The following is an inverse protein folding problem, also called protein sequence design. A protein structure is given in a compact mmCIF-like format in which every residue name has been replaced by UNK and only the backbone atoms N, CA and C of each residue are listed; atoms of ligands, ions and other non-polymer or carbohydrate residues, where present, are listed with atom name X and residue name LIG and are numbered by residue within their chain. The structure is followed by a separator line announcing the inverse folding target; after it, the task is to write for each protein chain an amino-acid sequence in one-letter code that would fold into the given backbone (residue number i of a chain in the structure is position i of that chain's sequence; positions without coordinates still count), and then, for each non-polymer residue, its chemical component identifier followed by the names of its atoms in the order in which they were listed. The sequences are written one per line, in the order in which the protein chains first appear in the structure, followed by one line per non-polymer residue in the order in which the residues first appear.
data_IF_431260526389
#
_entry.id   IF_431260526389
#
_cell.length_a   1.000
_cell.length_b   1.000
_cell.length_c   1.000
_cell.angle_alpha   90.00
_cell.angle_beta   90.00
_cell.angle_gamma   90.00
#
_symmetry.space_group_name_H-M   'P 1'
#
loop_
_entity.id
_entity.type
_entity.pdbx_description
1 polymer ?
#
# COMPACT_ATOMS: atom_id res chain seq x y z
N UNK A 1 -11.75 -12.63 -8.65
CA UNK A 1 -11.61 -13.91 -9.46
C UNK A 1 -10.83 -15.32 -9.80
N UNK A 2 -10.30 -16.10 -9.32
CA UNK A 2 -9.88 -16.82 -10.01
C UNK A 2 -10.84 -17.80 -10.86
N UNK A 3 -10.00 -18.07 -12.03
CA UNK A 3 -10.77 -18.99 -13.30
C UNK A 3 -9.90 -20.54 -13.62
N UNK A 4 -10.16 -21.36 -13.71
CA UNK A 4 -9.00 -22.44 -14.60
C UNK A 4 -9.03 -21.99 -15.94
N UNK A 5 -7.84 -21.98 -16.37
CA UNK A 5 -7.39 -21.80 -18.02
C UNK A 5 -8.99 -22.17 -18.77
N UNK A 6 -9.20 -23.83 -18.50
CA UNK A 6 -10.52 -24.46 -19.07
C UNK A 6 -11.97 -23.80 -19.03
N UNK A 7 -12.22 -22.59 -18.01
CA UNK A 7 -13.14 -21.56 -18.33
C UNK A 7 -12.91 -20.55 -19.37
N UNK A 8 -11.77 -20.62 -20.29
CA UNK A 8 -11.54 -19.32 -20.87
C UNK A 8 -12.29 -19.29 -22.16
N UNK A 9 -13.13 -20.31 -22.78
CA UNK A 9 -13.93 -20.14 -23.87
C UNK A 9 -15.19 -19.80 -23.03
N UNK A 10 -15.85 -20.62 -21.59
CA UNK A 10 -17.15 -19.76 -21.77
C UNK A 10 -17.06 -18.35 -21.48
N UNK A 11 -15.84 -17.34 -20.72
CA UNK A 11 -15.97 -16.50 -20.16
C UNK A 11 -15.87 -15.57 -21.51
N UNK A 12 -15.39 -15.73 -22.80
CA UNK A 12 -15.99 -15.23 -23.87
C UNK A 12 -17.08 -14.84 -24.62
N UNK A 13 -18.09 -16.14 -24.36
CA UNK A 13 -19.21 -16.02 -24.56
C UNK A 13 -20.08 -15.18 -23.98
N UNK A 14 -19.71 -14.33 -22.44
CA UNK A 14 -20.28 -13.82 -21.40
C UNK A 14 -20.33 -12.39 -21.70
N UNK A 15 -21.72 -11.77 -21.70
CA UNK A 15 -21.57 -10.29 -21.80
C UNK A 15 -20.96 -9.96 -20.90
N UNK A 16 -19.57 -9.96 -20.60
CA UNK A 16 -18.29 -9.00 -19.27
C UNK A 16 -17.84 -8.32 -20.03
N UNK A 17 -18.16 -6.68 -19.41
CA UNK A 17 -17.80 -5.59 -19.82
C UNK A 17 -17.31 -4.72 -18.48
N UNK A 18 -15.93 -3.97 -18.99
CA UNK A 18 -15.60 -3.29 -17.88
C UNK A 18 -14.72 -4.31 -16.95
N UNK A 19 -13.51 -5.29 -17.82
CA UNK A 19 -12.68 -6.27 -16.81
C UNK A 19 -11.50 -6.30 -17.31
N UNK A 20 -10.22 -6.41 -16.16
CA UNK A 20 -8.85 -6.72 -16.17
C UNK A 20 -8.86 -8.09 -16.22
N UNK A 21 -8.38 -8.93 -17.35
CA UNK A 21 -7.97 -10.38 -17.11
C UNK A 21 -7.00 -10.72 -17.18
N UNK A 22 -6.37 -11.45 -16.34
CA UNK A 22 -4.92 -11.64 -16.41
C UNK A 22 -4.75 -13.43 -16.61
N UNK A 23 -3.71 -13.80 -17.16
CA UNK A 23 -2.94 -15.48 -17.99
C UNK A 23 -1.89 -15.53 -17.08
N UNK A 24 -1.79 -15.73 -15.78
CA UNK A 24 -0.95 -16.04 -15.11
C UNK A 24 0.04 -16.98 -15.34
N UNK A 25 -0.30 -17.42 -16.10
CA UNK A 25 0.60 -19.04 -16.91
C UNK A 25 1.33 -18.26 -18.19
N UNK A 26 0.92 -17.65 -19.14
CA UNK A 26 1.93 -17.02 -20.65
C UNK A 26 2.21 -15.84 -19.88
N UNK A 27 2.01 -14.96 -18.29
CA UNK A 27 2.11 -13.67 -18.21
C UNK A 27 2.16 -13.10 -18.99
N UNK A 28 0.46 -12.46 -19.01
CA UNK A 28 -0.02 -11.92 -20.30
C UNK A 28 -1.37 -11.08 -20.11
N UNK A 29 -1.36 -9.95 -20.20
CA UNK A 29 -3.29 -9.79 -19.85
C UNK A 29 -4.06 -10.31 -21.27
N UNK A 30 -5.49 -10.58 -20.95
CA UNK A 30 -6.17 -10.72 -21.73
C UNK A 30 -6.80 -9.95 -22.39
N UNK A 31 -7.62 -8.72 -21.54
CA UNK A 31 -8.20 -7.70 -21.74
C UNK A 31 -7.67 -6.87 -20.08
N UNK A 32 -7.74 -5.52 -20.77
CA UNK A 32 -7.43 -4.37 -19.93
C UNK A 32 -7.74 -3.04 -20.32
N UNK A 33 -8.10 -2.13 -19.25
CA UNK A 33 -8.87 -1.24 -19.14
C UNK A 33 -8.46 0.39 -19.68
N UNK A 34 -7.18 0.01 -20.15
CA UNK A 34 -6.34 1.17 -20.76
C UNK A 34 -5.97 2.57 -19.53
N UNK A 35 -6.04 1.78 -18.42
CA UNK A 35 -5.78 2.92 -17.14
C UNK A 35 -4.54 2.31 -16.79
N UNK A 36 -3.93 1.33 -16.53
CA UNK A 36 -3.43 -0.12 -15.77
C UNK A 36 -2.03 1.00 -15.96
N UNK A 37 -1.13 1.66 -16.73
CA UNK A 37 -0.11 1.93 -16.68
C UNK A 37 -0.40 3.74 -16.17
N UNK A 38 -1.46 4.07 -15.80
CA UNK A 38 -1.25 5.28 -15.73
C UNK A 38 -2.19 6.16 -14.42
N UNK A 39 -3.15 4.93 -13.78
CA UNK A 39 -3.84 5.02 -12.40
C UNK A 39 -3.01 5.09 -11.17
N UNK A 40 -1.84 4.68 -11.04
CA UNK A 40 -0.88 5.02 -9.72
C UNK A 40 0.08 6.17 -10.05
N UNK A 41 0.54 7.21 -8.43
CA UNK A 41 0.99 7.94 -8.67
C UNK A 41 2.74 7.60 -9.38
N UNK A 42 3.09 7.72 -10.34
CA UNK A 42 4.39 7.55 -11.47
C UNK A 42 5.67 6.87 -10.09
N UNK A 43 6.17 8.05 -9.31
CA UNK A 43 6.82 8.29 -8.61
C UNK A 43 6.75 6.80 -7.19
N UNK A 44 5.49 6.56 -6.86
CA UNK A 44 5.28 5.45 -6.12
C UNK A 44 5.15 4.07 -6.89
N UNK A 45 4.70 4.05 -7.58
CA UNK A 45 4.98 3.03 -9.10
C UNK A 45 6.00 2.30 -9.63
N UNK A 46 7.33 3.27 -9.56
CA UNK A 46 8.59 3.33 -9.82
C UNK A 46 9.25 2.49 -8.64
N UNK A 47 9.24 3.02 -7.61
CA UNK A 47 9.93 2.75 -6.57
C UNK A 47 9.16 1.16 -6.07
N UNK A 48 8.05 1.25 -5.74
CA UNK A 48 7.34 -0.47 -5.69
C UNK A 48 8.10 -1.44 -6.59
N UNK A 49 7.89 -0.98 -8.07
CA UNK A 49 8.60 -1.75 -8.96
C UNK A 49 9.96 -2.22 -8.42
N UNK A 50 10.67 -0.97 -8.39
CA UNK A 50 12.04 -1.60 -7.84
C UNK A 50 12.28 -2.44 -6.75
N UNK A 51 11.91 -2.41 -5.76
CA UNK A 51 11.56 -2.81 -4.56
C UNK A 51 11.43 -4.31 -5.16
N UNK A 52 10.59 -4.47 -5.74
CA UNK A 52 9.49 -5.83 -6.20
C UNK A 52 10.66 -6.75 -7.54
N UNK A 53 11.34 -6.04 -8.02
CA UNK A 53 12.69 -6.39 -8.77
C UNK A 53 13.52 -6.80 -7.99
N UNK A 54 14.69 -6.06 -7.00
CA UNK A 54 15.31 -6.29 -5.84
C UNK A 54 14.59 -7.47 -4.85
N UNK A 55 13.69 -8.19 -4.58
CA UNK A 55 12.72 -8.57 -3.77
C UNK A 55 13.69 -10.08 -3.41
N UNK A 56 14.47 -10.70 -4.68
CA UNK A 56 15.62 -11.53 -4.22
C UNK A 56 16.66 -11.46 -3.55
N UNK A 57 16.73 -9.87 -3.62
CA UNK A 57 18.02 -10.07 -3.06
C UNK A 57 18.43 -9.37 -1.70
N UNK A 58 16.96 -8.63 -1.52
CA UNK A 58 17.03 -8.25 0.02
C UNK A 58 16.37 -9.37 0.38
N UNK A 59 15.50 -10.01 0.18
CA UNK A 59 15.03 -11.35 0.97
C UNK A 59 16.33 -11.89 1.71
N UNK A 60 17.25 -12.42 0.90
CA UNK A 60 18.94 -13.24 0.85
C UNK A 60 19.31 -12.19 1.71
N UNK A 61 19.59 -10.93 1.88
CA UNK A 61 20.43 -10.57 3.26
C UNK A 61 19.51 -10.72 4.82
N UNK A 62 18.51 -11.56 4.55
CA UNK A 62 17.59 -11.68 5.73
C UNK A 62 18.24 -13.02 6.55
N UNK A 63 18.46 -13.54 5.72
CA UNK A 63 18.86 -15.54 5.98
C UNK A 63 20.02 -15.26 6.70
N UNK A 64 21.00 -14.29 6.96
CA UNK A 64 21.69 -14.83 8.19
C UNK A 64 21.50 -14.90 9.70
N UNK A 65 20.27 -14.84 10.24
CA UNK A 65 20.03 -15.06 11.55
C UNK A 65 19.72 -16.35 11.71
N UNK A 66 19.62 -16.73 13.48
CA UNK A 66 19.84 -17.94 13.78
C UNK A 66 18.14 -18.45 13.70
N UNK A 67 17.94 -19.99 13.07
CA UNK A 67 16.64 -20.24 12.93
C UNK A 67 16.17 -21.01 14.12
N UNK A 68 14.53 -20.08 14.49
CA UNK A 68 14.43 -20.74 15.99
C UNK A 68 13.05 -20.91 15.14
N UNK A 69 12.75 -22.43 15.00
CA UNK A 69 11.45 -23.18 15.19
C UNK A 69 9.90 -22.98 15.29
N UNK A 70 10.13 -21.52 14.43
CA UNK A 70 8.57 -20.93 14.55
C UNK A 70 8.47 -20.98 12.60
N UNK A 71 7.33 -21.51 12.43
CA UNK A 71 6.91 -21.58 10.80
C UNK A 71 7.39 -20.12 9.89
N UNK A 72 8.46 -19.69 9.66
CA UNK A 72 9.31 -18.39 9.29
C UNK A 72 8.49 -17.99 8.10
N UNK A 73 7.76 -17.62 8.21
CA UNK A 73 7.13 -16.13 7.01
C UNK A 73 8.42 -16.65 5.73
N UNK A 74 8.39 -17.00 4.57
CA UNK A 74 9.49 -16.91 3.61
C UNK A 74 9.94 -14.98 3.90
N UNK A 75 11.21 -15.02 3.85
CA UNK A 75 11.70 -13.40 4.01
C UNK A 75 11.29 -12.62 2.08
N UNK A 76 11.00 -13.54 1.58
CA UNK A 76 10.55 -12.56 0.40
C UNK A 76 8.70 -12.30 0.43
N UNK A 77 8.43 -13.30 0.98
CA UNK A 77 6.96 -12.97 1.20
C UNK A 77 6.89 -11.72 2.23
N UNK A 78 7.75 -11.76 2.90
CA UNK A 78 7.71 -10.22 3.72
C UNK A 78 8.08 -9.24 2.92
N UNK A 79 9.35 -8.94 2.16
CA UNK A 79 9.40 -7.86 1.78
C UNK A 79 8.48 -7.61 0.62
N UNK A 80 8.19 -8.93 -0.17
CA UNK A 80 7.01 -8.15 -0.75
C UNK A 80 5.80 -7.48 -0.09
N UNK A 81 5.06 -7.88 1.05
CA UNK A 81 4.08 -7.87 1.79
C UNK A 81 4.55 -6.29 2.05
N UNK A 82 6.00 -6.15 2.97
CA UNK A 82 6.13 -4.73 3.06
C UNK A 82 6.40 -3.61 2.22
N UNK A 83 6.97 -3.71 1.18
CA UNK A 83 6.48 -3.18 -0.21
C UNK A 83 5.19 -2.40 -0.50
N UNK A 84 3.79 -3.09 -0.12
CA UNK A 84 2.88 -3.19 -0.72
C UNK A 84 2.47 -2.09 1.04
N UNK A 85 2.79 -2.49 1.39
CA UNK A 85 2.02 -1.91 2.73
C UNK A 85 2.94 -0.52 3.19
N UNK A 86 4.38 -0.34 2.71
CA UNK A 86 4.85 1.20 2.26
C UNK A 86 4.19 2.33 1.02
N UNK A 87 3.49 1.26 0.39
CA UNK A 87 3.21 2.34 -1.11
C UNK A 87 1.85 3.01 -0.47
N UNK A 88 1.43 2.09 0.76
CA UNK A 88 -0.31 2.34 1.09
C UNK A 88 -0.34 3.72 2.21
N UNK A 89 0.98 3.54 2.66
CA UNK A 89 1.65 4.23 4.21
C UNK A 89 1.87 5.46 3.35
N UNK A 90 2.81 5.60 2.47
CA UNK A 90 2.53 6.82 1.64
C UNK A 90 1.54 8.00 0.87
N UNK A 91 0.74 7.51 0.25
CA UNK A 91 -0.68 7.67 0.27
C UNK A 91 -1.54 7.65 1.41
N UNK A 92 -1.80 7.03 2.04
CA UNK A 92 -3.23 7.74 3.04
C UNK A 92 -2.74 7.20 4.50
N UNK A 93 -0.89 6.78 4.93
CA UNK A 93 -0.35 6.87 6.13
C UNK A 93 -0.74 8.02 6.99
N UNK A 94 -0.93 9.39 6.65
CA UNK A 94 -1.20 11.15 7.10
C UNK A 94 -2.67 10.95 7.43
N UNK A 95 -3.55 9.83 7.49
CA UNK A 95 -4.65 10.14 7.75
C UNK A 95 -5.59 10.28 9.16
N UNK A 96 -4.38 9.96 9.61
CA UNK A 96 -4.88 10.26 11.49
C UNK A 96 -4.60 11.65 11.79
N UNK A 97 -4.49 12.42 11.29
CA UNK A 97 -3.79 14.07 11.39
C UNK A 97 -5.32 14.67 10.84
N UNK A 98 -6.17 13.99 10.55
CA UNK A 98 -7.43 14.47 9.25
C UNK A 98 -8.97 13.75 9.93
N UNK A 99 -8.40 13.09 11.06
CA UNK A 99 -9.52 12.28 11.94
C UNK A 99 -9.94 13.33 13.18
N UNK A 100 -11.64 13.88 12.78
CA UNK A 100 -11.75 14.68 13.73
C UNK A 100 -12.74 14.24 14.62
N UNK A 101 -12.80 14.27 15.94
CA UNK A 101 -13.62 13.90 16.85
C UNK A 101 -15.22 14.96 16.16
N UNK A 102 -16.08 14.06 16.67
CA UNK A 102 -17.79 14.64 16.48
C UNK A 102 -18.25 14.78 17.84
N UNK A 103 -19.43 15.32 17.91
CA UNK A 103 -20.03 15.27 19.06
C UNK A 103 -20.73 14.17 19.59
N UNK A 104 -20.81 12.85 19.16
CA UNK A 104 -21.38 11.39 19.15
C UNK A 104 -20.29 10.53 19.71
N UNK A 105 -19.01 10.99 19.86
CA UNK A 105 -17.62 10.22 20.61
C UNK A 105 -17.36 9.52 19.21
N UNK A 106 -17.60 9.76 17.53
CA UNK A 106 -17.11 9.34 16.41
C UNK A 106 -16.36 10.34 16.02
N UNK A 107 -15.44 9.61 15.29
CA UNK A 107 -14.69 10.49 14.37
C UNK A 107 -14.80 10.28 12.67
N UNK A 108 -14.93 11.54 12.37
CA UNK A 108 -14.63 11.70 10.86
C UNK A 108 -13.76 12.30 10.25
N UNK A 109 -13.78 11.88 8.98
CA UNK A 109 -12.39 11.89 7.98
C UNK A 109 -12.87 13.46 7.33
N UNK A 110 -11.83 14.33 7.69
CA UNK A 110 -11.91 15.96 6.55
C UNK A 110 -11.56 15.39 5.19
N UNK A 111 -12.05 14.80 3.96
CA UNK A 111 -11.72 13.98 3.07
C UNK A 111 -10.94 15.34 2.44
N UNK A 112 -11.28 16.45 2.14
CA UNK A 112 -10.42 17.46 1.61
C UNK A 112 -9.27 17.92 2.12
N UNK A 113 -9.26 18.24 3.34
CA UNK A 113 -7.96 18.85 4.05
C UNK A 113 -7.17 17.30 3.53
N UNK A 114 -7.72 15.83 4.47
CA UNK A 114 -6.73 14.67 4.09
C UNK A 114 -6.12 15.27 2.59
N UNK A 115 -7.14 14.93 1.34
CA UNK A 115 -6.80 15.32 0.12
C UNK A 115 -5.28 16.61 -0.29
N UNK A 116 -5.46 17.61 0.04
CA UNK A 116 -5.00 18.75 0.02
C UNK A 116 -3.98 19.20 0.79
N UNK A 117 -3.53 18.06 1.58
CA UNK A 117 -2.40 18.47 2.48
C UNK A 117 -1.15 17.65 1.66
N UNK A 118 -1.37 16.50 0.75
CA UNK A 118 -0.43 16.03 -0.41
C UNK A 118 -0.05 17.33 -0.81
N UNK A 119 1.50 17.95 -1.24
CA UNK A 119 2.01 18.24 -2.17
C UNK A 119 2.09 18.05 -3.93
N UNK A 120 2.00 16.72 -3.86
CA UNK A 120 2.25 16.12 -5.07
C UNK A 120 1.16 15.72 -5.72
N UNK A 121 0.89 16.70 -6.97
CA UNK A 121 -0.40 16.70 -8.03
C UNK A 121 -0.72 15.51 -8.52
N UNK A 122 0.06 14.36 -8.70
CA UNK A 122 0.06 12.71 -9.42
C UNK A 122 -0.85 12.17 -7.80
N UNK A 123 -0.21 12.39 -6.82
CA UNK A 123 -0.56 11.43 -5.53
C UNK A 123 -2.00 12.14 -5.08
N UNK A 124 -2.10 13.61 -5.36
CA UNK A 124 -3.88 14.36 -4.93
C UNK A 124 -4.98 13.78 -6.05
N UNK A 125 -4.22 13.67 -7.01
CA UNK A 125 -4.87 12.75 -8.16
C UNK A 125 -5.94 11.52 -8.43
N UNK A 126 -4.63 10.95 -7.90
CA UNK A 126 -4.88 9.26 -7.30
C UNK A 126 -5.77 9.18 -5.99
N UNK A 127 -5.62 9.97 -5.42
CA UNK A 127 -6.32 10.24 -3.62
C UNK A 127 -7.91 10.71 -4.13
N UNK A 128 -7.99 11.63 -5.16
CA UNK A 128 -9.25 11.88 -5.57
C UNK A 128 -10.30 10.81 -6.24
N UNK A 129 -9.75 9.80 -7.01
CA UNK A 129 -10.25 8.36 -7.21
C UNK A 129 -10.30 7.55 -6.03
N UNK A 130 -9.14 7.21 -5.59
CA UNK A 130 -8.80 5.87 -4.67
C UNK A 130 -10.24 6.07 -3.49
N UNK A 131 -10.50 7.46 -2.99
CA UNK A 131 -11.26 7.58 -1.93
C UNK A 131 -12.54 7.53 -2.38
N UNK A 132 -12.63 7.37 -3.34
CA UNK A 132 -14.30 6.97 -4.27
C UNK A 132 -14.68 5.12 -4.05
N UNK A 133 -13.19 4.36 -3.66
CA UNK A 133 -13.77 2.65 -3.64
C UNK A 133 -14.15 2.79 -2.53
N UNK A 134 -14.49 1.56 -2.60
CA UNK A 134 -15.45 0.74 -1.09
C UNK A 134 -14.36 0.35 -0.71
N UNK A 135 -13.24 -0.04 -1.01
CA UNK A 135 -11.71 -0.43 -0.18
C UNK A 135 -11.05 1.09 0.89
N UNK A 136 -10.96 1.96 0.57
CA UNK A 136 -11.09 3.51 1.35
C UNK A 136 -11.96 3.40 1.98
N UNK A 137 -13.38 3.60 2.07
CA UNK A 137 -14.59 3.49 2.93
C UNK A 137 -14.51 2.77 3.84
N UNK A 138 -14.13 1.42 3.37
CA UNK A 138 -14.03 0.10 4.70
C UNK A 138 -13.14 0.56 5.53
N UNK A 139 -12.01 1.23 5.00
CA UNK A 139 -10.54 1.22 5.56
C UNK A 139 -11.14 2.79 6.81
N UNK A 140 -11.24 3.47 6.16
CA UNK A 140 -12.21 4.53 6.93
C UNK A 140 -13.08 4.35 8.13
N UNK A 141 -14.23 3.75 7.82
CA UNK A 141 -14.90 3.67 8.41
C UNK A 141 -14.74 2.95 9.67
N UNK A 142 -13.75 1.87 9.65
CA UNK A 142 -13.04 1.31 10.48
C UNK A 142 -12.33 1.46 11.69
N UNK A 143 -11.66 2.86 11.37
CA UNK A 143 -11.04 3.22 11.98
C UNK A 143 -11.92 4.72 12.78
N UNK A 144 -12.87 5.01 12.22
CA UNK A 144 -13.70 6.07 12.91
C UNK A 144 -14.75 5.20 14.18
N UNK A 145 -15.41 4.12 13.65
CA UNK A 145 -15.52 3.22 15.04
C UNK A 145 -14.99 2.73 16.16
N UNK A 146 -13.49 2.86 15.60
CA UNK A 146 -12.46 1.94 16.63
C UNK A 146 -12.50 2.20 17.56
N UNK A 147 -12.59 2.06 18.94
CA UNK A 147 -12.20 2.26 20.42
C UNK A 147 -10.79 2.32 20.43
N UNK A 148 -10.70 3.89 21.09
CA UNK A 148 -9.03 3.91 21.15
C UNK A 148 -8.08 3.04 21.94
N UNK A 149 -6.80 2.76 21.43
CA UNK A 149 -5.67 1.45 22.23
C UNK A 149 -5.22 0.38 20.76
N UNK A 150 -6.00 0.09 20.18
CA UNK A 150 -5.33 -0.95 19.33
C UNK A 150 -5.23 -0.47 18.05
N UNK A 151 -3.81 -0.79 17.82
CA UNK A 151 -3.01 -0.41 16.88
C UNK A 151 -2.69 -1.98 15.97
N UNK A 152 -3.30 -1.90 14.94
CA UNK A 152 -2.58 -2.86 13.85
C UNK A 152 -1.44 -2.54 13.04
N UNK A 153 -0.94 -3.33 12.13
CA UNK A 153 0.54 -2.79 11.41
C UNK A 153 0.56 -1.84 10.62
N UNK A 154 -0.41 -1.28 9.92
CA UNK A 154 -0.73 -0.56 9.41
C UNK A 154 -0.53 0.98 10.28
N UNK A 155 -1.46 0.66 11.13
CA UNK A 155 -0.89 2.34 12.35
C UNK A 155 0.58 2.35 12.83
N UNK A 156 1.16 0.79 12.93
CA UNK A 156 2.51 1.40 13.58
C UNK A 156 3.62 1.40 12.09
N UNK A 157 3.39 1.09 10.98
CA UNK A 157 3.87 1.71 10.22
C UNK A 157 3.52 3.31 9.39
N UNK A 158 1.84 3.24 9.42
CA UNK A 158 1.75 5.03 9.46
C UNK A 158 2.31 5.83 10.78
N UNK A 159 2.69 5.48 12.08
CA UNK A 159 2.88 6.69 12.79
C UNK A 159 4.65 6.42 12.80
N UNK A 160 5.19 5.72 12.36
CA UNK A 160 6.54 5.39 11.82
C UNK A 160 7.09 6.55 10.64
N UNK A 161 5.95 6.39 9.35
CA UNK A 161 6.10 7.34 8.76
C UNK A 161 6.32 8.40 9.28
N UNK A 162 4.88 9.26 10.10
CA UNK A 162 4.78 10.42 10.08
C UNK A 162 5.71 11.08 11.28
N UNK A 163 6.50 10.13 11.72
CA UNK A 163 7.76 10.63 12.61
C UNK A 163 8.97 10.56 11.73
N UNK A 164 8.97 10.34 10.92
CA UNK A 164 9.85 10.74 9.39
C UNK A 164 9.87 11.89 8.66
N UNK A 165 9.03 12.65 8.82
CA UNK A 165 7.97 13.74 8.09
C UNK A 165 8.71 15.23 8.71
N UNK A 166 9.62 15.96 7.57
CA UNK A 166 10.00 17.21 8.30
C UNK A 166 8.81 18.03 8.95
N UNK A 167 9.49 18.65 9.71
CA UNK A 167 8.78 19.73 10.45
C UNK A 167 9.17 20.76 9.41
N UNK A 168 8.11 20.65 8.12
CA UNK A 168 8.14 21.89 7.09
C UNK A 168 9.28 21.55 5.78
N UNK A 169 9.18 21.04 4.50
CA UNK A 169 9.76 20.94 3.59
C UNK A 169 10.99 20.82 3.47
N UNK A 170 10.82 19.07 2.42
CA UNK A 170 11.14 18.57 1.36
C UNK A 170 11.17 16.96 1.09
N UNK A 171 10.08 17.04 0.04
CA UNK A 171 9.94 15.88 -1.07
C UNK A 171 10.02 14.36 -0.19
N UNK A 172 8.97 13.90 -0.77
CA UNK A 172 8.65 12.34 -0.12
C UNK A 172 8.96 11.62 -1.48
N UNK A 173 10.28 11.24 -1.60
CA UNK A 173 10.77 10.12 -2.79
C UNK A 173 11.69 9.64 -2.63
N UNK A 174 12.93 10.32 -2.15
CA UNK A 174 13.87 10.16 -1.46
C UNK A 174 14.37 9.14 -0.11
N UNK A 175 13.26 9.00 0.43
CA UNK A 175 12.35 8.53 1.81
C UNK A 175 12.22 6.81 1.52
N UNK A 176 11.51 7.09 0.52
CA UNK A 176 11.09 5.42 -0.03
C UNK A 176 11.97 4.45 0.46
N UNK A 177 13.39 4.75 -0.41
CA UNK A 177 14.79 4.12 -0.66
C UNK A 177 15.38 3.72 0.93
N UNK A 178 15.45 5.26 1.83
CA UNK A 178 15.78 5.26 2.78
C UNK A 178 15.41 4.49 4.11
N UNK A 179 14.20 4.48 3.86
CA UNK A 179 13.32 3.46 4.95
C UNK A 179 13.57 2.25 4.76
N UNK A 180 14.17 1.30 3.37
CA UNK A 180 14.63 0.56 3.65
C UNK A 180 15.80 -0.07 4.59
N UNK A 181 16.41 0.69 4.35
CA UNK A 181 18.03 0.86 5.53
C UNK A 181 17.94 1.00 6.22
N UNK A 182 17.05 1.58 6.86
CA UNK A 182 16.56 1.88 8.28
C UNK A 182 15.69 1.49 8.97
N UNK A 183 14.64 0.62 8.37
CA UNK A 183 13.92 -0.36 8.82
C UNK A 183 14.80 -1.70 8.83
N UNK A 184 15.70 -2.30 8.23
CA UNK A 184 16.46 -3.06 8.87
C UNK A 184 17.53 -3.02 9.75
N UNK A 185 17.79 -1.72 10.34
CA UNK A 185 18.19 -1.41 11.47
C UNK A 185 17.23 -1.75 12.61
N UNK A 186 15.78 -1.83 13.01
CA UNK A 186 14.85 -1.67 13.92
C UNK A 186 15.17 -3.10 14.56
N UNK A 187 15.71 -3.99 13.61
CA UNK A 187 16.57 -5.46 14.16
C UNK A 187 17.67 -5.25 15.65
N UNK A 188 18.34 -4.31 15.20
CA UNK A 188 19.30 -3.85 16.52
C UNK A 188 18.64 -2.66 17.59
N UNK A 189 18.31 -3.31 18.43
CA UNK A 189 18.40 -3.50 20.08
C UNK A 189 17.95 -4.53 20.92
N UNK A 190 19.42 -5.29 21.73
CA UNK A 190 19.55 -5.77 22.41
C UNK A 190 18.33 -4.98 23.80
#
# INVERSE_FOLDING_TARGET
IGLLSSSLPRLKELPVEEVLVVDLVNNRFLRQMEDEDSILPRKLQAALEHILEQRNELASDKEEGPVNGKQEISPLNEVVSEAFVRFFVEIVGHYSLFLIPTEREERTLQREAFRKSVSSKSLRRFLEVFMETQMFGGFIQERELRKQGVRGLFEVRAQEYLETLPSGEQSGVNRFLKGLGSKMRFLHKK
#
